data_IF_982719329986
#
_entry.id   IF_982719329986
#
_cell.length_a   1.000
_cell.length_b   1.000
_cell.length_c   1.000
_cell.angle_alpha   90.00
_cell.angle_beta   90.00
_cell.angle_gamma   90.00
#
_symmetry.space_group_name_H-M   'P 1'
#
loop_
_entity.id
_entity.type
_entity.pdbx_description
1 polymer ?
#
# COMPACT_ATOMS: atom_id res chain seq x y z
N UNK A 1 26.13 17.05 -16.43
CA UNK A 1 26.30 17.19 -15.28
C UNK A 1 25.01 16.91 -14.26
N UNK A 2 24.94 15.67 -13.79
CA UNK A 2 23.71 15.13 -12.77
C UNK A 2 23.49 16.25 -11.99
N UNK A 3 21.68 16.45 -11.53
CA UNK A 3 21.43 17.66 -10.88
C UNK A 3 20.85 17.07 -9.42
N UNK A 4 21.33 15.35 -9.14
CA UNK A 4 21.06 14.88 -7.48
C UNK A 4 22.37 15.37 -6.68
N UNK A 5 22.06 16.53 -6.33
CA UNK A 5 23.50 16.67 -5.39
C UNK A 5 22.37 17.77 -4.22
N UNK A 6 21.28 18.03 -3.58
CA UNK A 6 21.22 19.18 -2.46
C UNK A 6 20.31 17.96 -1.84
N UNK A 7 21.43 17.55 -0.98
CA UNK A 7 21.31 16.86 0.97
C UNK A 7 21.76 18.23 1.66
N UNK A 8 20.94 18.76 1.95
CA UNK A 8 21.24 19.63 3.88
C UNK A 8 22.19 18.31 4.67
N UNK A 9 23.36 18.59 5.03
CA UNK A 9 24.65 18.19 5.32
C UNK A 9 23.99 17.55 6.92
N UNK A 10 22.86 18.46 7.42
CA UNK A 10 22.81 18.48 9.12
C UNK A 10 21.73 17.78 9.32
N UNK A 11 21.12 16.45 8.57
CA UNK A 11 19.53 16.12 9.18
C UNK A 11 19.71 14.54 8.26
N UNK A 12 21.05 14.05 8.34
CA UNK A 12 20.95 12.63 7.60
C UNK A 12 21.87 12.03 8.76
N UNK A 13 20.80 10.80 9.16
CA UNK A 13 21.04 10.17 10.49
C UNK A 13 22.48 8.76 9.68
N UNK A 14 23.72 9.19 10.53
CA UNK A 14 24.39 8.45 10.09
C UNK A 14 24.14 6.90 9.32
N UNK A 15 24.19 6.04 8.15
CA UNK A 15 24.13 4.72 8.21
C UNK A 15 25.29 4.19 9.10
N UNK A 16 24.79 2.96 9.48
CA UNK A 16 25.90 2.41 10.27
C UNK A 16 27.02 1.65 9.31
N UNK A 17 28.04 1.99 10.09
CA UNK A 17 29.29 1.51 9.69
C UNK A 17 29.06 0.48 8.31
N UNK A 18 28.76 -0.57 8.78
CA UNK A 18 28.55 -1.89 8.02
C UNK A 18 27.62 -2.48 7.20
N UNK A 19 26.58 -1.21 7.05
CA UNK A 19 25.18 -1.53 6.24
C UNK A 19 25.75 -1.48 4.86
N UNK A 20 25.26 -3.04 4.38
CA UNK A 20 24.77 -3.17 2.85
C UNK A 20 23.48 -3.44 2.85
N UNK A 21 22.64 -3.82 1.59
CA UNK A 21 21.65 -4.42 1.07
C UNK A 21 21.37 -5.89 1.85
N UNK A 22 22.65 -6.57 1.14
CA UNK A 22 22.73 -7.60 1.70
C UNK A 22 22.92 -8.26 3.29
N UNK A 23 23.12 -7.31 3.68
CA UNK A 23 23.98 -6.76 5.41
C UNK A 23 23.11 -8.06 6.24
N UNK A 24 21.39 -7.91 6.53
CA UNK A 24 20.61 -8.43 6.78
C UNK A 24 21.13 -10.09 6.61
N UNK A 25 21.75 -10.98 5.39
CA UNK A 25 21.66 -12.02 5.52
C UNK A 25 22.91 -13.20 6.41
N UNK A 26 23.39 -11.88 7.50
CA UNK A 26 24.58 -12.30 8.18
C UNK A 26 23.70 -11.74 9.77
N UNK A 27 22.32 -12.13 9.98
CA UNK A 27 21.70 -11.75 11.12
C UNK A 27 20.71 -12.90 10.79
N UNK A 28 19.70 -13.56 11.77
CA UNK A 28 19.03 -14.93 12.28
C UNK A 28 17.86 -14.13 11.52
N UNK A 29 17.13 -14.48 10.46
CA UNK A 29 16.35 -14.05 9.84
C UNK A 29 14.88 -15.10 9.96
N UNK A 30 14.04 -14.87 11.12
CA UNK A 30 13.12 -15.47 10.80
C UNK A 30 12.01 -15.53 9.67
N UNK A 31 11.14 -16.98 9.54
CA UNK A 31 10.11 -16.69 8.11
C UNK A 31 10.53 -16.88 6.98
N UNK A 32 11.92 -16.80 6.93
CA UNK A 32 12.24 -17.17 5.29
C UNK A 32 11.96 -18.43 4.52
N UNK A 33 11.51 -18.56 3.58
CA UNK A 33 11.02 -19.78 2.87
C UNK A 33 12.35 -20.27 2.24
N UNK A 34 12.55 -21.23 2.46
CA UNK A 34 13.62 -22.72 1.75
C UNK A 34 13.60 -22.93 0.07
N UNK A 35 14.06 -22.01 -0.41
CA UNK A 35 14.31 -22.69 -2.27
C UNK A 35 14.88 -24.05 -2.43
N UNK A 36 14.24 -24.81 -3.26
CA UNK A 36 15.26 -25.98 -3.75
C UNK A 36 16.90 -25.36 -4.70
N UNK A 37 16.16 -24.28 -5.19
CA UNK A 37 17.60 -24.26 -6.06
C UNK A 37 17.83 -22.28 -5.94
N UNK A 38 18.87 -22.28 -4.93
CA UNK A 38 19.64 -20.84 -4.70
C UNK A 38 20.30 -20.03 -6.36
N UNK A 39 20.58 -20.98 -7.15
CA UNK A 39 20.94 -20.74 -8.11
C UNK A 39 19.77 -19.37 -9.18
N UNK A 40 18.21 -20.61 -9.41
CA UNK A 40 17.10 -19.88 -9.55
C UNK A 40 16.77 -18.42 -9.00
N UNK A 41 16.75 -18.67 -7.34
CA UNK A 41 16.99 -17.51 -6.46
C UNK A 41 17.44 -16.45 -7.03
N UNK A 42 18.70 -16.58 -6.94
CA UNK A 42 19.89 -15.54 -7.06
C UNK A 42 19.69 -15.02 -8.49
N UNK A 43 19.18 -15.62 -9.82
CA UNK A 43 18.63 -15.23 -10.72
C UNK A 43 17.45 -14.15 -11.12
N UNK A 44 16.20 -14.66 -10.18
CA UNK A 44 15.06 -13.81 -10.02
C UNK A 44 15.65 -12.21 -9.08
N UNK A 45 16.57 -12.50 -8.08
CA UNK A 45 16.92 -11.58 -7.21
C UNK A 45 17.39 -10.27 -8.06
N UNK A 46 18.31 -10.76 -9.00
CA UNK A 46 19.62 -10.13 -9.73
C UNK A 46 18.29 -9.54 -11.13
N UNK A 47 17.55 -10.27 -11.76
CA UNK A 47 16.49 -9.13 -12.14
C UNK A 47 15.93 -8.56 -11.87
N UNK A 48 14.82 -8.56 -10.50
CA UNK A 48 14.64 -7.63 -9.61
C UNK A 48 15.50 -6.17 -9.42
N UNK A 49 16.97 -6.65 -9.15
CA UNK A 49 17.30 -5.35 -8.62
C UNK A 49 18.09 -4.31 -9.96
N UNK A 50 17.37 -4.89 -11.09
CA UNK A 50 17.62 -3.83 -12.50
C UNK A 50 15.93 -3.45 -13.30
N UNK A 51 14.73 -3.90 -12.18
CA UNK A 51 13.70 -3.41 -12.87
C UNK A 51 13.51 -1.64 -11.98
N UNK A 52 12.56 -1.25 -12.78
CA UNK A 52 12.55 0.57 -12.14
C UNK A 52 11.97 0.20 -10.72
N UNK A 53 12.00 1.25 -9.67
CA UNK A 53 11.60 1.46 -8.37
C UNK A 53 10.35 1.61 -8.15
N UNK A 54 9.07 1.05 -7.42
CA UNK A 54 7.85 1.28 -7.25
C UNK A 54 7.53 2.36 -7.01
N UNK A 55 8.37 3.13 -6.25
CA UNK A 55 8.33 4.31 -5.35
C UNK A 55 10.04 5.17 -5.51
N UNK A 56 9.68 6.55 -5.80
CA UNK A 56 11.10 7.60 -5.48
C UNK A 56 10.92 7.66 -4.31
N UNK A 57 12.54 8.42 -3.99
CA UNK A 57 13.43 8.72 -2.89
C UNK A 57 12.32 9.58 -1.90
N UNK A 58 11.82 10.85 -3.16
CA UNK A 58 11.04 11.99 -2.53
C UNK A 58 10.07 11.36 -2.23
N UNK A 59 9.11 10.74 -2.47
CA UNK A 59 8.20 10.33 -1.97
C UNK A 59 8.01 9.65 -0.64
N UNK A 60 9.72 8.74 -0.52
CA UNK A 60 9.72 8.75 0.69
C UNK A 60 10.11 9.48 1.87
N UNK A 61 10.78 10.86 1.51
CA UNK A 61 11.37 11.99 2.23
C UNK A 61 10.00 12.50 3.04
N UNK A 62 9.17 12.85 1.44
CA UNK A 62 7.77 13.35 1.55
C UNK A 62 7.10 12.51 3.02
N UNK A 63 6.40 11.24 2.79
CA UNK A 63 5.96 10.61 3.88
C UNK A 63 6.52 10.71 5.28
N UNK A 64 8.39 10.45 5.75
CA UNK A 64 8.48 10.86 6.39
C UNK A 64 8.59 12.11 7.05
N UNK A 65 8.69 13.15 6.33
CA UNK A 65 8.15 14.51 6.76
C UNK A 65 7.10 14.12 7.55
N UNK A 66 5.58 13.72 6.95
CA UNK A 66 4.54 13.88 7.08
C UNK A 66 4.28 12.86 8.66
N UNK A 67 4.72 11.49 8.39
CA UNK A 67 5.11 10.90 9.84
C UNK A 67 4.96 11.62 10.99
N UNK A 68 6.63 12.35 10.77
CA UNK A 68 7.35 13.47 11.92
C UNK A 68 5.87 14.61 12.27
N UNK A 69 5.21 15.24 11.31
CA UNK A 69 4.13 15.80 11.78
C UNK A 69 3.39 14.79 12.51
N UNK A 70 2.83 13.80 12.30
CA UNK A 70 2.29 13.12 12.79
C UNK A 70 2.38 12.35 14.87
N UNK A 71 3.82 12.37 14.41
CA UNK A 71 4.76 11.81 15.90
C UNK A 71 4.24 13.27 16.84
N UNK A 72 4.28 14.52 16.41
CA UNK A 72 3.73 16.01 16.68
C UNK A 72 2.90 16.27 16.94
N UNK A 73 1.76 15.23 16.54
CA UNK A 73 0.36 15.39 17.25
C UNK A 73 -0.51 16.26 15.81
N UNK A 74 0.61 16.69 14.93
CA UNK A 74 -0.20 17.77 13.97
C UNK A 74 -0.99 16.94 13.06
N UNK A 75 -0.63 15.98 12.88
CA UNK A 75 -1.36 14.82 11.56
C UNK A 75 -1.99 13.26 12.32
N UNK A 76 -2.87 12.79 11.89
CA UNK A 76 -3.20 11.35 11.66
C UNK A 76 -3.03 10.49 11.40
N UNK A 77 -3.02 9.07 11.22
CA UNK A 77 -2.47 8.66 10.19
C UNK A 77 -3.42 7.62 9.90
N UNK A 78 -3.85 7.13 9.39
CA UNK A 78 -4.64 6.18 8.20
C UNK A 78 -3.83 5.23 7.78
N UNK A 79 -3.78 3.52 8.44
CA UNK A 79 -3.14 2.96 7.56
C UNK A 79 -4.39 1.40 7.37
N UNK A 80 -4.86 1.22 5.96
CA UNK A 80 -5.40 0.32 6.23
C UNK A 80 -5.53 -0.44 4.69
N UNK A 81 -5.70 -1.75 4.53
CA UNK A 81 -6.04 -2.97 3.38
C UNK A 81 -5.84 -4.17 3.86
N UNK A 82 -5.35 -4.90 2.87
CA UNK A 82 -5.64 -6.24 3.07
C UNK A 82 -4.60 -6.45 4.45
N UNK A 83 -5.00 -8.15 4.81
CA UNK A 83 -3.92 -8.95 5.90
C UNK A 83 -3.18 -9.42 4.59
N UNK A 84 -3.55 -10.26 3.56
CA UNK A 84 -2.42 -9.91 2.82
C UNK A 84 -3.26 -10.36 1.39
N UNK A 85 -2.17 -9.53 0.52
CA UNK A 85 -2.84 -9.40 -1.06
C UNK A 85 -2.93 -11.13 -1.87
N UNK A 86 -3.61 -11.49 -2.92
CA UNK A 86 -3.43 -12.29 -3.58
C UNK A 86 -3.26 -11.69 -5.10
N UNK A 87 -2.93 -12.51 -6.49
CA UNK A 87 -2.66 -11.85 -7.26
C UNK A 87 -3.53 -12.21 -8.19
N UNK A 88 -4.05 -12.66 -7.57
CA UNK A 88 -6.04 -13.13 -8.39
C UNK A 88 -6.61 -11.64 -8.22
N UNK A 89 -6.29 -10.83 -6.57
CA UNK A 89 -6.99 -9.29 -6.38
C UNK A 89 -6.40 -8.65 -6.89
N UNK A 90 -5.50 -8.53 -8.08
CA UNK A 90 -5.01 -7.74 -8.72
C UNK A 90 -6.32 -7.07 -10.02
N UNK A 91 -7.27 -6.63 -9.93
CA UNK A 91 -8.40 -6.40 -10.83
C UNK A 91 -8.27 -5.40 -10.45
N UNK A 92 -9.07 -4.20 -11.25
CA UNK A 92 -9.73 -2.93 -11.14
C UNK A 92 -10.41 -2.73 -10.06
N UNK A 93 -11.87 -3.55 -10.24
CA UNK A 93 -12.93 -3.28 -9.36
C UNK A 93 -12.20 -3.37 -7.68
N UNK A 94 -11.66 -4.50 -7.37
CA UNK A 94 -10.65 -4.60 -6.03
C UNK A 94 -9.87 -3.64 -6.04
N UNK A 95 -9.28 -3.31 -6.61
CA UNK A 95 -8.07 -1.94 -6.14
C UNK A 95 -9.09 -0.82 -6.11
N UNK A 96 -9.82 -0.75 -6.98
CA UNK A 96 -10.93 0.66 -6.53
C UNK A 96 -11.68 0.65 -5.03
N UNK A 97 -12.29 -0.20 -4.96
CA UNK A 97 -13.05 -0.46 -3.66
C UNK A 97 -12.06 -0.52 -2.25
N UNK A 98 -10.92 -1.16 -2.60
CA UNK A 98 -9.87 -0.51 -1.39
C UNK A 98 -9.80 0.36 -1.51
N UNK A 99 -9.24 1.25 -2.15
CA UNK A 99 -9.04 2.09 -2.44
C UNK A 99 -10.60 3.32 -1.83
N UNK A 100 -11.45 3.44 -2.23
CA UNK A 100 -12.57 3.96 -1.82
C UNK A 100 -12.57 3.43 -0.13
N UNK A 101 -12.64 2.37 -0.13
CA UNK A 101 -12.82 2.12 1.76
C UNK A 101 -12.20 2.79 2.36
N UNK A 102 -10.61 3.21 2.12
CA UNK A 102 -9.60 4.30 2.70
C UNK A 102 -9.89 5.78 2.94
N UNK A 103 -10.19 5.76 1.85
CA UNK A 103 -10.65 7.42 1.49
C UNK A 103 -11.93 7.93 2.28
N UNK A 104 -12.89 6.94 2.17
CA UNK A 104 -13.83 7.34 2.82
C UNK A 104 -13.72 7.08 4.53
N UNK A 105 -12.95 6.07 4.78
CA UNK A 105 -12.27 6.39 6.12
C UNK A 105 -11.76 7.45 6.44
N UNK A 106 -10.77 7.98 5.60
CA UNK A 106 -10.12 9.34 5.89
C UNK A 106 -11.13 10.97 6.19
N UNK A 107 -12.32 10.73 5.25
CA UNK A 107 -13.16 11.55 5.45
C UNK A 107 -13.49 11.64 6.91
N UNK A 108 -13.91 10.97 7.24
CA UNK A 108 -14.45 10.90 8.77
C UNK A 108 -13.58 11.27 9.32
N UNK A 109 -12.43 10.87 9.51
CA UNK A 109 -11.41 11.02 10.12
C UNK A 109 -10.72 12.39 10.29
N UNK A 110 -10.91 12.83 9.16
CA UNK A 110 -10.30 14.99 9.04
C UNK A 110 -11.83 15.22 9.85
N UNK A 111 -12.92 15.28 9.45
CA UNK A 111 -14.27 15.39 10.06
C UNK A 111 -13.96 15.65 11.11
N UNK A 112 -13.92 14.63 11.90
CA UNK A 112 -14.36 14.28 13.91
C UNK A 112 -13.10 14.78 14.12
N UNK A 113 -11.46 14.35 13.68
CA UNK A 113 -10.07 14.88 14.47
C UNK A 113 -10.04 16.15 14.28
N UNK A 114 -10.21 16.69 13.26
CA UNK A 114 -10.03 18.44 12.40
C UNK A 114 -8.88 18.54 12.76
N UNK A 115 -7.90 17.35 12.16
CA UNK A 115 -6.46 16.89 11.72
C UNK A 115 -6.28 16.62 10.29
N UNK A 116 -5.10 17.00 9.69
CA UNK A 116 -5.03 16.14 8.05
C UNK A 116 -4.39 15.16 8.41
N UNK A 117 -5.10 14.38 7.50
CA UNK A 117 -4.69 12.73 7.83
C UNK A 117 -3.82 11.86 6.61
N UNK A 118 -2.79 11.49 7.15
CA UNK A 118 -1.84 10.50 6.00
C UNK A 118 -2.82 9.24 5.24
N UNK A 119 -2.49 8.98 4.59
CA UNK A 119 -3.14 8.10 3.95
C UNK A 119 -2.04 6.36 3.63
N UNK A 120 -2.07 5.49 4.40
CA UNK A 120 -0.88 4.33 3.44
C UNK A 120 -1.94 3.12 3.33
N UNK A 121 -1.66 2.78 1.94
CA UNK A 121 -2.20 1.49 1.78
C UNK A 121 -1.64 0.25 2.03
N UNK A 122 -2.21 -0.77 3.00
CA UNK A 122 -2.23 -2.05 3.06
C UNK A 122 -2.33 -2.93 1.29
N UNK A 123 -1.66 -2.51 0.33
CA UNK A 123 -1.52 -3.31 -1.11
C UNK A 123 -0.68 -2.45 -1.56
N UNK A 124 -0.21 -3.02 -2.98
CA UNK A 124 0.92 -2.70 -3.22
C UNK A 124 2.45 -3.64 -3.30
N UNK A 125 2.32 -5.17 -2.87
CA UNK A 125 3.55 -5.91 -2.01
C UNK A 125 3.26 -6.37 -0.79
N UNK A 126 1.90 -6.59 -0.51
CA UNK A 126 1.57 -7.22 1.00
C UNK A 126 1.39 -8.29 0.84
N UNK A 127 2.08 -8.93 -0.30
CA UNK A 127 2.12 -10.48 -0.90
C UNK A 127 2.59 -11.39 -0.06
N UNK A 128 3.57 -11.64 0.80
CA UNK A 128 3.76 -12.49 2.00
C UNK A 128 3.05 -12.21 3.02
N UNK A 129 3.40 -14.01 3.62
CA UNK A 129 2.34 -14.42 5.22
C UNK A 129 3.51 -15.19 5.99
N UNK A 130 3.39 -14.46 7.60
CA UNK A 130 4.27 -15.25 8.46
C UNK A 130 3.68 -16.40 8.91
N UNK A 131 4.06 -17.67 9.25
CA UNK A 131 3.22 -18.59 9.37
C UNK A 131 3.97 -19.24 10.88
N UNK A 132 2.85 -19.52 11.64
CA UNK A 132 3.10 -20.13 12.79
C UNK A 132 4.11 -21.74 12.75
N UNK A 133 3.65 -22.50 11.89
CA UNK A 133 4.53 -23.63 11.77
C UNK A 133 5.13 -23.20 9.92
N UNK A 134 6.23 -24.65 10.11
CA UNK A 134 6.73 -24.46 8.48
C UNK A 134 5.81 -25.05 7.51
N UNK A 135 4.85 -26.62 7.91
CA UNK A 135 4.03 -26.78 7.33
C UNK A 135 3.31 -27.29 8.08
N UNK A 136 2.08 -27.87 6.55
CA UNK A 136 0.80 -27.95 6.95
C UNK A 136 0.32 -29.32 6.80
N UNK A 137 -0.33 -29.95 7.89
CA UNK A 137 -0.93 -31.50 7.50
C UNK A 137 -2.45 -31.10 7.48
N UNK A 138 -2.61 -32.03 6.01
CA UNK A 138 -4.27 -32.44 5.68
C UNK A 138 -4.39 -33.56 5.53
N UNK A 139 -5.30 -34.75 6.21
CA UNK A 139 -5.88 -35.46 5.29
C UNK A 139 -4.90 -36.93 5.41
N UNK A 140 -3.84 -36.73 6.53
CA UNK A 140 -2.34 -37.40 6.49
C UNK A 140 -1.42 -36.99 5.55
N UNK A 141 -1.88 -36.06 4.68
CA UNK A 141 -0.05 -35.39 3.89
C UNK A 141 0.20 -34.06 4.43
N UNK A 142 1.40 -34.06 4.87
CA UNK A 142 2.34 -32.74 5.25
C UNK A 142 2.80 -32.15 3.95
N UNK A 143 2.37 -30.74 4.14
CA UNK A 143 3.54 -30.37 2.39
C UNK A 143 3.52 -28.99 3.63
N UNK A 144 4.78 -27.77 2.52
CA UNK A 144 5.04 -26.84 2.99
C UNK A 144 3.98 -25.69 3.48
N UNK A 145 3.57 -25.19 4.61
CA UNK A 145 2.46 -23.78 4.65
C UNK A 145 2.61 -22.98 3.32
N UNK A 146 1.41 -22.62 3.18
CA UNK A 146 1.26 -21.52 1.87
C UNK A 146 1.75 -20.14 2.81
N UNK A 147 2.62 -19.47 2.55
CA UNK A 147 3.61 -18.37 3.16
C UNK A 147 2.99 -17.02 2.00
N UNK A 148 1.90 -16.73 1.31
CA UNK A 148 1.81 -15.77 0.58
C UNK A 148 2.39 -16.52 -0.93
N UNK A 149 1.71 -15.45 -2.10
CA UNK A 149 1.58 -15.57 -3.54
C UNK A 149 3.10 -15.15 -4.05
N UNK A 150 3.72 -14.39 -3.33
CA UNK A 150 5.11 -14.19 -3.28
C UNK A 150 6.09 -15.48 -2.97
N UNK A 151 5.84 -16.61 -2.26
CA UNK A 151 6.96 -17.93 -1.53
C UNK A 151 5.79 -18.85 -2.79
N UNK A 152 4.72 -18.92 -2.78
CA UNK A 152 4.05 -20.27 -3.28
C UNK A 152 2.64 -20.03 -3.06
N UNK A 153 1.83 -21.32 -3.83
CA UNK A 153 0.28 -21.11 -3.80
C UNK A 153 -0.73 -21.59 -3.39
N UNK A 154 -1.68 -21.14 -2.52
CA UNK A 154 -2.67 -21.58 -2.00
C UNK A 154 -3.25 -23.02 -1.89
N UNK A 155 -2.92 -23.60 -3.20
CA UNK A 155 -3.63 -25.12 -3.20
C UNK A 155 -2.72 -25.77 -2.50
N UNK A 156 -3.15 -26.83 -1.96
CA UNK A 156 -2.66 -28.07 -0.96
C UNK A 156 -2.40 -28.91 -1.98
N UNK A 157 -1.20 -28.83 -2.81
CA UNK A 157 -0.38 -29.77 -3.57
C UNK A 157 1.28 -30.06 -3.41
N UNK A 158 1.65 -30.52 -3.43
CA UNK A 158 2.91 -30.90 -3.55
C UNK A 158 4.07 -29.64 -3.92
N UNK A 159 3.41 -29.49 -5.78
CA UNK A 159 4.12 -28.52 -6.73
C UNK A 159 3.54 -27.44 -5.97
N UNK A 160 2.19 -27.20 -6.13
CA UNK A 160 1.53 -25.39 -5.09
C UNK A 160 2.11 -25.35 -4.26
N UNK A 161 3.00 -25.95 -2.87
CA UNK A 161 3.48 -25.11 -1.90
C UNK A 161 4.88 -25.60 -1.83
N UNK A 162 5.65 -25.86 -2.88
CA UNK A 162 6.71 -25.55 -3.21
C UNK A 162 7.27 -23.78 -3.40
N UNK A 163 7.79 -23.09 -3.01
CA UNK A 163 8.61 -22.05 -3.16
C UNK A 163 8.81 -22.12 -4.70
N UNK A 164 8.28 -20.94 -5.27
CA UNK A 164 9.11 -20.70 -6.83
C UNK A 164 9.59 -18.75 -6.91
N UNK A 165 10.82 -18.83 -6.70
CA UNK A 165 11.72 -17.69 -7.05
C UNK A 165 10.99 -16.69 -8.23
N UNK A 166 10.12 -17.24 -9.34
CA UNK A 166 9.62 -16.18 -10.42
C UNK A 166 8.69 -15.96 -9.81
N UNK A 167 7.83 -16.20 -8.37
CA UNK A 167 6.62 -15.26 -7.88
C UNK A 167 7.22 -13.93 -7.54
N UNK A 168 8.58 -13.97 -7.16
CA UNK A 168 9.06 -12.42 -6.57
C UNK A 168 9.03 -11.30 -7.91
N UNK A 169 9.41 -12.02 -9.30
CA UNK A 169 8.98 -11.39 -10.25
C UNK A 169 7.35 -10.95 -10.45
N UNK A 170 7.01 -11.96 -10.52
CA UNK A 170 5.30 -12.17 -10.62
C UNK A 170 4.71 -10.94 -9.69
N UNK A 171 5.43 -10.89 -7.72
CA UNK A 171 4.60 -9.95 -6.96
C UNK A 171 5.57 -8.68 -7.31
N UNK A 172 6.31 -8.22 -7.39
CA UNK A 172 6.84 -6.85 -8.26
C UNK A 172 5.52 -6.40 -9.52
N UNK A 173 5.55 -7.11 -10.81
CA UNK A 173 4.48 -6.50 -11.26
C UNK A 173 3.20 -6.03 -11.37
N UNK A 174 2.59 -7.45 -10.39
CA UNK A 174 1.63 -6.76 -9.78
C UNK A 174 1.14 -5.86 -8.70
N UNK A 175 2.44 -5.45 -7.92
CA UNK A 175 2.34 -4.00 -7.68
C UNK A 175 2.47 -3.21 -8.23
N UNK A 176 3.51 -3.12 -9.57
CA UNK A 176 3.20 -2.15 -10.23
C UNK A 176 1.94 -1.94 -10.79
N UNK A 177 1.91 -2.72 -11.26
CA UNK A 177 0.22 -2.60 -12.14
C UNK A 177 -0.91 -1.69 -11.07
N UNK A 178 -0.76 -2.36 -9.44
CA UNK A 178 -1.59 -1.98 -8.69
C UNK A 178 -1.43 -0.29 -8.49
N UNK A 179 -0.35 -0.14 -7.99
CA UNK A 179 0.17 0.96 -7.85
C UNK A 179 -0.12 2.55 -9.14
N UNK A 180 0.31 1.82 -10.30
CA UNK A 180 -0.14 2.73 -11.59
C UNK A 180 -1.67 2.93 -11.54
N UNK A 181 -2.12 1.77 -11.53
CA UNK A 181 -4.12 2.36 -11.32
C UNK A 181 -4.34 3.31 -10.48
N UNK A 182 -3.63 3.05 -9.27
CA UNK A 182 -4.11 3.70 -7.66
C UNK A 182 -4.16 5.17 -7.89
N UNK A 183 -2.35 5.41 -8.93
CA UNK A 183 -2.30 6.73 -9.25
C UNK A 183 -2.90 6.97 -10.16
N UNK A 184 -3.29 6.40 -10.92
CA UNK A 184 -3.84 6.98 -12.23
C UNK A 184 -5.52 7.51 -11.22
N UNK A 185 -5.94 7.09 -10.63
CA UNK A 185 -7.55 7.04 -9.87
C UNK A 185 -7.17 8.41 -9.01
N UNK A 186 -6.43 8.36 -8.50
CA UNK A 186 -6.09 9.55 -7.80
C UNK A 186 -6.05 10.85 -8.84
N UNK A 187 -5.33 10.73 -9.47
CA UNK A 187 -5.10 11.66 -10.65
C UNK A 187 -6.33 12.37 -11.38
N UNK A 188 -7.08 11.04 -11.49
CA UNK A 188 -8.28 11.09 -12.53
C UNK A 188 -9.58 11.41 -11.86
N UNK A 189 -9.46 12.31 -10.20
CA UNK A 189 -10.33 12.69 -9.71
C UNK A 189 -11.24 12.07 -9.03
N UNK A 190 -10.74 10.65 -9.00
CA UNK A 190 -11.43 9.49 -8.17
C UNK A 190 -11.65 9.96 -6.29
N UNK A 191 -10.87 10.56 -6.01
CA UNK A 191 -10.76 11.44 -5.03
C UNK A 191 -11.25 12.77 -4.42
N UNK A 192 -11.89 12.95 -5.55
CA UNK A 192 -13.00 14.10 -5.76
C UNK A 192 -13.90 14.73 -4.84
N UNK A 193 -14.52 14.90 -3.88
CA UNK A 193 -15.15 15.54 -2.76
C UNK A 193 -16.88 15.81 -3.42
N UNK A 194 -16.09 16.75 -4.84
CA UNK A 194 -17.28 17.11 -5.56
C UNK A 194 -18.26 16.35 -5.71
N UNK A 195 -17.87 14.98 -6.32
CA UNK A 195 -18.71 13.47 -6.50
C UNK A 195 -18.77 12.55 -5.72
N UNK A 196 -19.25 12.57 -4.75
CA UNK A 196 -19.47 11.63 -3.36
C UNK A 196 -19.97 10.19 -3.30
N UNK A 197 -20.80 10.39 -4.69
CA UNK A 197 -21.82 9.43 -5.21
C UNK A 197 -20.75 8.29 -6.20
N UNK A 198 -19.57 9.00 -6.33
CA UNK A 198 -18.36 8.22 -6.81
C UNK A 198 -17.75 7.24 -5.84
N UNK A 199 -17.83 7.61 -4.40
CA UNK A 199 -17.56 6.62 -3.60
C UNK A 199 -18.35 5.65 -2.56
N UNK A 200 -19.79 5.56 -3.05
CA UNK A 200 -20.61 4.77 -2.62
C UNK A 200 -20.21 3.48 -2.86
N UNK A 201 -19.88 2.77 -1.65
CA UNK A 201 -20.13 1.27 -1.71
C UNK A 201 -21.11 0.22 -1.38
N UNK A 202 -21.62 -0.42 -2.56
CA UNK A 202 -23.01 -1.32 -2.48
C UNK A 202 -22.87 -2.09 -1.53
N UNK A 203 -22.31 -2.73 -0.99
CA UNK A 203 -22.31 -3.38 0.53
C UNK A 203 -22.83 -2.16 1.60
N UNK A 204 -22.74 -1.13 1.63
CA UNK A 204 -22.63 -0.76 2.38
C UNK A 204 -23.76 0.51 2.83
N UNK A 205 -24.95 0.40 2.06
CA UNK A 205 -26.01 0.76 1.46
C UNK A 205 -27.06 0.29 2.84
N UNK A 206 -27.39 -0.95 3.05
CA UNK A 206 -28.08 -1.14 3.92
C UNK A 206 -27.36 -1.17 5.46
N UNK A 207 -26.71 -0.80 5.80
CA UNK A 207 -25.74 -0.65 7.18
C UNK A 207 -27.04 0.54 7.61
N UNK A 208 -26.69 -0.20 9.38
CA UNK A 208 -27.66 0.71 10.38
C UNK A 208 -26.97 2.55 10.07
N UNK A 209 -25.86 2.39 9.82
CA UNK A 209 -25.53 3.94 10.36
C UNK A 209 -25.55 4.52 8.87
N UNK A 210 -25.93 4.00 7.43
CA UNK A 210 -25.65 4.24 6.18
C UNK A 210 -26.00 6.04 6.00
N UNK A 211 -27.61 6.17 6.56
CA UNK A 211 -28.37 7.47 6.57
C UNK A 211 -27.34 8.35 7.68
N UNK A 212 -26.78 8.00 8.41
CA UNK A 212 -26.24 9.07 9.05
C UNK A 212 -24.74 9.51 8.80
N UNK A 213 -24.12 8.42 8.02
CA UNK A 213 -22.88 8.26 7.38
C UNK A 213 -23.03 9.45 6.14
N UNK A 214 -23.90 9.18 5.19
CA UNK A 214 -24.67 9.60 4.04
C UNK A 214 -24.60 11.47 4.69
N UNK A 215 -25.50 11.58 5.36
CA UNK A 215 -25.67 12.75 5.94
C UNK A 215 -24.36 13.88 6.62
N UNK A 216 -23.69 13.00 7.11
CA UNK A 216 -22.12 13.67 7.11
C UNK A 216 -21.06 14.11 5.92
N UNK A 217 -21.57 13.30 5.16
CA UNK A 217 -20.81 13.14 3.60
C UNK A 217 -21.46 14.52 3.06
N UNK A 218 -22.74 14.38 3.10
CA UNK A 218 -23.24 15.59 2.27
C UNK A 218 -22.84 17.30 2.81
N UNK A 219 -22.78 17.51 4.12
CA UNK A 219 -22.78 18.54 4.98
C UNK A 219 -20.86 19.01 4.75
N UNK A 220 -20.24 17.76 4.53
CA UNK A 220 -18.82 17.91 4.27
C UNK A 220 -18.74 18.73 3.05
N UNK A 221 -19.50 18.49 2.25
CA UNK A 221 -19.30 18.65 0.45
C UNK A 221 -20.06 19.83 0.64
N UNK A 222 -21.21 20.44 0.99
CA UNK A 222 -21.64 21.44 0.92
C UNK A 222 -20.94 22.40 2.07
N UNK A 223 -20.27 22.23 3.04
CA UNK A 223 -18.73 23.27 3.54
C UNK A 223 -17.92 23.23 2.36
N UNK A 224 -17.48 22.40 1.50
CA UNK A 224 -16.34 22.50 0.57
C UNK A 224 -17.22 23.64 -0.44
N UNK A 225 -18.35 23.61 -0.96
CA UNK A 225 -18.98 24.09 -2.60
C UNK A 225 -18.87 25.97 -1.43
N UNK A 226 -19.01 26.14 -0.65
CA UNK A 226 -19.20 26.94 0.27
C UNK A 226 -17.90 27.86 0.23
N UNK A 227 -16.57 27.06 0.65
CA UNK A 227 -15.56 27.65 0.90
C UNK A 227 -15.16 28.03 -0.75
N UNK A 228 -15.81 27.46 -1.69
CA UNK A 228 -15.24 27.67 -2.62
C UNK A 228 -15.70 28.35 -3.38
N UNK A 229 -16.92 29.26 -2.96
CA UNK A 229 -17.90 30.17 -3.39
C UNK A 229 -17.23 31.50 -3.37
N UNK A 230 -16.95 30.85 -1.96
CA UNK A 230 -15.95 32.46 -1.12
C UNK A 230 -14.75 32.74 -2.18
N UNK A 231 -13.85 31.59 -2.12
CA UNK A 231 -12.87 31.73 -2.35
C UNK A 231 -12.56 32.35 -4.08
N UNK A 232 -13.72 32.27 -4.54
CA UNK A 232 -13.46 32.37 -6.62
C UNK A 232 -12.88 31.46 -6.95
N UNK A 233 -12.74 30.60 -6.76
CA UNK A 233 -11.70 29.40 -7.35
C UNK A 233 -12.01 27.96 -6.67
N UNK A 234 -11.89 27.08 -7.39
CA UNK A 234 -12.27 25.36 -6.99
C UNK A 234 -10.67 25.01 -6.18
N UNK A 235 -11.33 24.55 -4.86
CA UNK A 235 -9.81 23.79 -3.75
C UNK A 235 -9.35 23.04 -4.16
N UNK A 236 -9.61 21.96 -5.28
CA UNK A 236 -8.74 21.13 -6.11
C UNK A 236 -7.62 21.51 -6.86
N UNK A 237 -7.76 22.81 -7.13
CA UNK A 237 -6.94 23.61 -8.21
C UNK A 237 -5.46 24.12 -7.28
N UNK A 238 -5.96 24.43 -6.09
CA UNK A 238 -4.90 24.84 -5.01
C UNK A 238 -3.50 23.88 -5.00
N UNK A 239 -3.73 22.80 -5.53
CA UNK A 239 -2.76 21.60 -5.30
C UNK A 239 -2.03 21.31 -6.78
N UNK A 240 -2.29 21.95 -7.79
CA UNK A 240 -1.68 21.56 -9.01
C UNK A 240 -1.00 23.32 -9.52
N UNK A 241 -0.22 23.65 -8.66
CA UNK A 241 1.08 24.70 -8.86
C UNK A 241 2.24 24.11 -8.13
#
# INVERSE_FOLDING_TARGET
MSPFSHRDPRRGGRLAADWAPDSWRRRPAAQQPEYDDPAALAAAVAELARLPPLVTSWEVELLKGQLAEAAAGQRFLLQGGDCAESFADCTSATIAAKLKILLQMSLVLVHGSKRRVIRVGRFVGQYAKPRSQPAEERDGQVLPAYRGDIVNHPEFSPESRRPDPQLLLRGYERAALTLNFVRALIDGGFADLHHPEYWRLDFARDAPLAAEYQRRVAAIADSLRFMETLAGQRLGELGRI
#
